data_IF_108125502030
#
_entry.id   IF_108125502030
#
_cell.length_a   1.000
_cell.length_b   1.000
_cell.length_c   1.000
_cell.angle_alpha   90.00
_cell.angle_beta   90.00
_cell.angle_gamma   90.00
#
_symmetry.space_group_name_H-M   'P 1'
#
loop_
_entity.id
_entity.type
_entity.pdbx_description
1 polymer ?
#
# COMPACT_ATOMS: atom_id res chain seq x y z
N UNK A 1 -24.53 19.44 16.36
CA UNK A 1 -23.49 19.29 15.32
C UNK A 1 -24.44 18.22 14.26
N UNK A 2 -24.83 18.56 13.07
CA UNK A 2 -25.35 17.25 12.28
C UNK A 2 -24.12 16.52 11.93
N UNK A 3 -24.31 14.97 11.97
CA UNK A 3 -23.68 14.12 11.67
C UNK A 3 -24.09 13.61 10.46
N UNK A 4 -23.20 13.87 9.46
CA UNK A 4 -23.36 13.33 7.49
C UNK A 4 -23.88 11.81 8.19
N UNK A 5 -24.79 11.52 7.33
CA UNK A 5 -25.15 10.14 7.04
C UNK A 5 -23.94 9.70 6.14
N UNK A 6 -22.83 8.75 7.02
CA UNK A 6 -22.53 7.87 6.04
C UNK A 6 -23.03 7.19 4.41
N UNK A 7 -22.67 7.67 3.46
CA UNK A 7 -23.15 7.23 2.44
C UNK A 7 -22.59 6.01 1.97
N UNK A 8 -23.66 5.14 2.75
CA UNK A 8 -23.02 3.70 2.30
C UNK A 8 -23.79 3.41 1.11
N UNK A 9 -22.36 3.20 -0.27
CA UNK A 9 -22.60 2.33 -1.56
C UNK A 9 -22.09 1.25 -1.27
N UNK A 10 -23.82 0.56 -1.61
CA UNK A 10 -23.60 -0.27 -1.62
C UNK A 10 -23.85 -0.95 -3.20
N UNK A 11 -22.45 -1.21 -3.10
CA UNK A 11 -21.41 -1.87 -4.32
C UNK A 11 -22.17 -2.81 -4.86
N UNK A 12 -22.86 -4.07 -4.08
CA UNK A 12 -23.85 -4.62 -4.78
C UNK A 12 -25.11 -4.46 -5.71
N UNK A 13 -25.78 -3.06 -4.59
CA UNK A 13 -26.59 -2.89 -5.72
C UNK A 13 -26.00 -2.38 -7.02
N UNK A 14 -24.67 -1.75 -6.75
CA UNK A 14 -23.49 -1.24 -8.40
C UNK A 14 -24.27 -2.43 -8.85
N UNK A 15 -23.82 -3.50 -8.83
CA UNK A 15 -23.58 -5.40 -9.56
C UNK A 15 -25.00 -5.91 -9.97
N UNK A 16 -26.03 -4.95 -9.75
CA UNK A 16 -27.15 -5.72 -9.66
C UNK A 16 -27.32 -6.08 -11.70
N UNK A 17 -27.23 -4.56 -11.87
CA UNK A 17 -28.12 -4.40 -13.46
C UNK A 17 -26.77 -5.31 -14.42
N UNK A 18 -25.40 -5.12 -13.70
CA UNK A 18 -24.11 -5.90 -14.49
C UNK A 18 -24.81 -7.75 -14.33
N UNK A 19 -25.32 -8.43 -13.16
CA UNK A 19 -25.98 -9.13 -12.95
C UNK A 19 -26.85 -9.82 -13.60
N UNK A 20 -27.80 -9.26 -13.92
CA UNK A 20 -29.29 -9.40 -14.05
C UNK A 20 -29.43 -9.05 -15.62
N UNK A 21 -28.82 -7.99 -16.18
CA UNK A 21 -28.59 -7.73 -17.75
C UNK A 21 -27.25 -9.19 -18.09
N UNK A 22 -26.32 -9.32 -17.60
CA UNK A 22 -25.39 -10.43 -17.85
C UNK A 22 -26.39 -11.84 -17.82
N UNK A 23 -27.10 -12.11 -17.51
CA UNK A 23 -28.40 -13.34 -17.65
C UNK A 23 -28.70 -13.32 -18.72
N UNK A 24 -29.51 -12.62 -18.77
CA UNK A 24 -30.72 -12.04 -19.75
C UNK A 24 -29.91 -11.93 -20.89
N UNK A 25 -29.18 -11.34 -21.26
CA UNK A 25 -28.45 -11.16 -22.44
C UNK A 25 -27.49 -12.71 -22.91
N UNK A 26 -27.05 -13.35 -22.03
CA UNK A 26 -26.59 -15.24 -22.35
C UNK A 26 -27.68 -15.62 -22.67
N UNK A 27 -28.51 -15.80 -22.19
CA UNK A 27 -30.00 -16.40 -22.53
C UNK A 27 -30.20 -16.20 -23.68
N UNK A 28 -30.31 -14.97 -24.32
CA UNK A 28 -30.97 -14.44 -25.76
C UNK A 28 -29.57 -14.97 -26.91
N UNK A 29 -28.57 -15.47 -25.97
CA UNK A 29 -27.53 -16.36 -27.23
C UNK A 29 -28.00 -17.49 -27.94
N UNK A 30 -28.32 -17.11 -28.95
CA UNK A 30 -28.72 -18.76 -29.86
C UNK A 30 -27.53 -20.03 -29.63
N UNK A 31 -26.41 -19.99 -29.99
CA UNK A 31 -25.42 -20.84 -29.42
C UNK A 31 -25.22 -21.37 -28.06
N UNK A 32 -25.91 -20.82 -26.72
CA UNK A 32 -26.06 -21.13 -26.03
C UNK A 32 -27.59 -21.87 -25.21
N UNK A 33 -28.21 -21.62 -26.33
CA UNK A 33 -29.95 -22.21 -26.19
C UNK A 33 -29.87 -23.53 -25.69
N UNK A 34 -28.84 -24.25 -26.05
CA UNK A 34 -28.98 -25.86 -25.67
C UNK A 34 -28.55 -26.38 -25.08
N UNK A 35 -27.68 -25.63 -23.85
CA UNK A 35 -26.97 -26.55 -22.68
C UNK A 35 -27.86 -25.57 -21.52
N UNK A 36 -27.68 -27.04 -20.71
CA UNK A 36 -27.99 -26.94 -19.46
C UNK A 36 -28.09 -25.65 -18.41
N UNK A 37 -28.69 -25.41 -17.80
CA UNK A 37 -28.60 -24.07 -17.03
C UNK A 37 -27.53 -23.75 -16.27
N UNK A 38 -27.25 -25.04 -15.76
CA UNK A 38 -26.30 -25.23 -14.76
C UNK A 38 -24.94 -24.86 -15.65
N UNK A 39 -24.82 -25.07 -16.97
CA UNK A 39 -24.07 -24.88 -17.85
C UNK A 39 -23.29 -23.36 -18.06
N UNK A 40 -25.10 -22.94 -18.42
CA UNK A 40 -25.08 -21.71 -18.56
C UNK A 40 -24.21 -20.59 -17.36
N UNK A 41 -24.43 -21.03 -16.31
CA UNK A 41 -24.23 -20.64 -14.85
C UNK A 41 -23.04 -20.98 -15.00
N UNK A 42 -22.01 -21.88 -15.39
CA UNK A 42 -20.34 -21.58 -15.22
C UNK A 42 -20.01 -20.82 -16.21
N UNK A 43 -20.72 -20.88 -17.38
CA UNK A 43 -20.20 -20.00 -18.99
C UNK A 43 -20.38 -18.16 -18.46
N UNK A 44 -21.10 -17.96 -17.51
CA UNK A 44 -21.68 -16.44 -17.00
C UNK A 44 -20.47 -16.36 -16.23
N UNK A 45 -20.50 -17.26 -15.15
CA UNK A 45 -19.13 -16.73 -14.22
C UNK A 45 -18.16 -16.75 -14.73
N UNK A 46 -17.50 -17.79 -15.54
CA UNK A 46 -16.36 -17.59 -16.34
C UNK A 46 -16.40 -16.61 -17.23
N UNK A 47 -16.87 -16.24 -18.03
CA UNK A 47 -17.06 -15.16 -18.81
C UNK A 47 -16.77 -13.72 -18.22
N UNK A 48 -17.48 -13.68 -17.21
CA UNK A 48 -17.40 -12.12 -16.22
C UNK A 48 -15.95 -12.55 -15.64
N UNK A 49 -15.06 -13.48 -15.22
CA UNK A 49 -13.73 -14.15 -14.81
C UNK A 49 -13.12 -13.82 -16.22
N UNK A 50 -12.94 -14.01 -17.07
CA UNK A 50 -12.22 -13.68 -18.18
C UNK A 50 -12.45 -12.04 -18.46
N UNK A 51 -13.70 -11.45 -18.36
CA UNK A 51 -13.43 -10.31 -18.99
C UNK A 51 -12.92 -9.27 -17.55
N UNK A 52 -12.91 -9.42 -16.27
CA UNK A 52 -11.78 -9.01 -15.52
C UNK A 52 -10.47 -9.26 -15.30
N UNK A 53 -9.99 -10.16 -16.58
CA UNK A 53 -8.87 -10.57 -16.47
C UNK A 53 -7.94 -9.63 -17.32
N UNK A 54 -8.53 -9.49 -18.69
CA UNK A 54 -8.66 -9.15 -19.87
C UNK A 54 -8.37 -9.86 -20.83
N UNK A 55 -8.66 -11.02 -20.49
CA UNK A 55 -8.85 -12.23 -21.30
C UNK A 55 -10.69 -12.29 -21.94
N UNK A 56 -10.66 -11.28 -22.94
CA UNK A 56 -12.20 -11.88 -23.78
C UNK A 56 -12.28 -13.47 -23.79
N UNK A 57 -12.94 -14.04 -23.04
CA UNK A 57 -13.28 -15.25 -22.80
C UNK A 57 -13.72 -15.79 -23.82
N UNK A 58 -13.36 -15.93 -25.58
CA UNK A 58 -13.87 -16.90 -26.60
C UNK A 58 -15.35 -16.27 -27.00
N UNK A 59 -16.41 -15.06 -26.46
CA UNK A 59 -17.57 -15.34 -27.05
C UNK A 59 -17.64 -13.78 -27.24
N UNK A 60 -17.41 -13.83 -28.74
CA UNK A 60 -18.00 -12.22 -29.17
C UNK A 60 -19.47 -12.20 -28.90
N UNK A 61 -20.21 -10.98 -27.69
CA UNK A 61 -21.44 -11.04 -27.65
C UNK A 61 -21.43 -9.65 -28.58
N UNK A 62 -21.74 -10.31 -30.04
CA UNK A 62 -22.21 -9.07 -31.26
C UNK A 62 -23.36 -8.33 -30.82
N UNK A 63 -24.41 -8.72 -29.87
CA UNK A 63 -25.17 -7.41 -29.71
C UNK A 63 -24.87 -6.34 -28.77
N UNK A 64 -25.40 -5.10 -29.50
CA UNK A 64 -25.48 -3.76 -29.46
C UNK A 64 -25.48 -3.88 -27.75
N UNK A 65 -26.23 -4.81 -27.13
CA UNK A 65 -26.36 -4.09 -25.16
C UNK A 65 -24.87 -5.24 -24.91
N UNK A 66 -24.68 -6.19 -25.28
CA UNK A 66 -23.70 -7.14 -24.75
C UNK A 66 -22.35 -6.67 -24.64
N UNK A 67 -22.05 -5.14 -25.54
CA UNK A 67 -20.83 -4.45 -26.08
C UNK A 67 -20.76 -3.60 -24.81
N UNK A 68 -21.88 -2.97 -24.42
CA UNK A 68 -21.94 -2.17 -23.38
C UNK A 68 -21.74 -2.50 -22.14
N UNK A 69 -22.18 -3.45 -21.61
CA UNK A 69 -22.13 -4.29 -20.83
C UNK A 69 -20.43 -4.46 -20.27
N UNK A 70 -19.73 -5.26 -21.18
CA UNK A 70 -18.21 -5.29 -21.51
C UNK A 70 -17.24 -4.57 -20.74
N UNK A 71 -17.88 -3.26 -21.74
CA UNK A 71 -17.30 -2.06 -21.49
C UNK A 71 -17.21 -1.45 -19.96
N UNK A 72 -18.65 -1.51 -19.50
CA UNK A 72 -19.06 -1.13 -17.90
C UNK A 72 -18.07 -2.32 -17.19
N UNK A 73 -18.11 -3.54 -17.37
CA UNK A 73 -17.56 -4.34 -16.30
C UNK A 73 -15.84 -4.20 -16.37
N UNK A 74 -15.49 -3.71 -17.65
CA UNK A 74 -14.27 -3.44 -17.88
C UNK A 74 -13.66 -1.75 -17.20
N UNK A 75 -14.51 -1.24 -17.14
CA UNK A 75 -14.24 0.39 -16.58
C UNK A 75 -14.34 0.04 -15.01
N UNK A 76 -15.24 -0.69 -14.48
CA UNK A 76 -15.41 -1.08 -13.11
C UNK A 76 -13.84 -1.72 -12.57
N UNK A 77 -13.59 -2.74 -13.57
CA UNK A 77 -12.14 -3.50 -13.21
C UNK A 77 -10.69 -2.86 -12.90
N UNK A 78 -10.83 -1.89 -13.57
CA UNK A 78 -9.76 -0.82 -13.66
C UNK A 78 -9.90 0.30 -13.03
N UNK A 79 -11.35 0.84 -12.11
CA UNK A 79 -11.27 1.10 -10.72
C UNK A 79 -11.27 0.15 -9.60
N UNK A 80 -11.18 -0.74 -9.72
CA UNK A 80 -11.06 -1.89 -8.52
C UNK A 80 -8.94 -2.23 -8.16
N UNK A 81 -9.07 -2.24 -9.17
CA UNK A 81 -7.63 -2.83 -9.72
C UNK A 81 -6.30 -1.24 -9.25
N UNK A 82 -6.89 -0.03 -9.67
CA UNK A 82 -6.62 1.17 -9.35
C UNK A 82 -6.33 1.38 -7.90
N UNK A 83 -7.36 1.05 -7.49
CA UNK A 83 -7.92 1.09 -5.84
C UNK A 83 -6.93 0.03 -5.07
N UNK A 84 -6.61 -1.24 -5.63
CA UNK A 84 -5.67 -2.13 -4.91
C UNK A 84 -4.74 -1.65 -5.08
N UNK A 85 -3.82 -1.37 -6.22
CA UNK A 85 -2.12 -0.85 -6.01
C UNK A 85 -2.06 0.53 -5.71
N UNK A 86 -3.14 1.69 -5.47
CA UNK A 86 -3.04 2.69 -4.60
C UNK A 86 -3.23 2.73 -3.41
N UNK A 87 -3.85 1.37 -2.48
CA UNK A 87 -3.63 1.60 -1.22
C UNK A 87 -2.76 0.40 -0.74
N UNK A 88 -1.99 -0.35 -2.20
CA UNK A 88 -0.65 -1.32 -1.78
C UNK A 88 0.80 -0.02 -2.14
N UNK A 89 0.54 0.66 -2.36
CA UNK A 89 1.67 2.18 -2.49
C UNK A 89 1.57 2.89 -1.70
N UNK A 90 0.33 2.80 -0.92
CA UNK A 90 0.23 4.02 0.20
C UNK A 90 1.04 3.41 1.38
N UNK A 91 0.65 1.92 1.48
CA UNK A 91 1.28 1.04 2.35
C UNK A 91 2.72 1.27 2.69
N UNK A 92 3.20 1.05 1.33
CA UNK A 92 4.20 1.06 1.14
C UNK A 92 5.14 2.10 1.36
N UNK A 93 4.60 3.45 0.93
CA UNK A 93 5.13 4.28 1.39
C UNK A 93 4.82 4.78 2.96
N UNK A 94 4.21 4.54 3.48
CA UNK A 94 3.86 4.39 4.94
C UNK A 94 5.02 3.90 5.35
N UNK A 95 5.57 2.75 5.44
CA UNK A 95 5.90 1.68 5.53
C UNK A 95 7.96 2.61 5.56
N UNK A 96 7.96 3.20 4.47
CA UNK A 96 9.10 3.60 4.06
C UNK A 96 9.43 5.27 4.58
N UNK A 97 8.51 5.73 5.34
CA UNK A 97 8.63 7.62 5.67
C UNK A 97 8.46 6.90 7.54
N UNK A 98 8.49 5.44 7.96
CA UNK A 98 8.67 5.58 9.43
C UNK A 98 10.47 6.05 9.46
N UNK A 99 10.41 7.41 10.01
CA UNK A 99 11.95 7.56 10.40
C UNK A 99 12.22 6.82 11.60
N UNK A 100 13.04 6.02 11.83
CA UNK A 100 13.75 5.27 12.45
C UNK A 100 13.98 5.89 14.21
N UNK A 101 13.85 7.39 14.10
CA UNK A 101 14.24 8.19 15.48
C UNK A 101 13.08 9.27 14.65
N UNK A 102 12.11 9.47 16.05
CA UNK A 102 11.15 10.53 15.84
C UNK A 102 11.85 11.72 17.32
N UNK A 103 12.85 11.85 17.75
CA UNK A 103 13.58 12.86 18.51
C UNK A 103 14.37 12.32 19.47
N UNK A 104 14.73 13.20 20.41
CA UNK A 104 15.52 13.13 21.29
C UNK A 104 15.11 11.42 22.43
N UNK A 105 13.71 12.14 22.87
CA UNK A 105 13.39 10.83 24.09
C UNK A 105 13.42 9.15 23.07
N UNK A 106 13.51 8.87 21.93
CA UNK A 106 13.89 8.38 21.47
C UNK A 106 15.43 7.35 22.35
N UNK A 107 15.99 8.47 22.19
CA UNK A 107 17.17 7.62 22.63
C UNK A 107 17.20 7.63 23.65
N UNK A 108 16.84 8.63 25.08
CA UNK A 108 16.77 8.18 26.02
C UNK A 108 15.41 7.29 26.45
N UNK A 109 14.55 6.56 25.47
CA UNK A 109 14.06 5.62 25.80
C UNK A 109 15.03 3.98 25.46
N UNK A 110 15.94 3.94 24.49
CA UNK A 110 17.16 3.22 24.38
C UNK A 110 16.79 2.23 23.44
N UNK A 111 15.62 2.73 22.24
CA UNK A 111 15.46 2.70 20.89
C UNK A 111 16.97 2.56 20.16
N UNK A 112 17.83 2.60 20.19
CA UNK A 112 19.13 2.67 19.59
C UNK A 112 19.60 2.22 20.61
N UNK A 113 20.82 1.57 20.56
CA UNK A 113 22.27 1.38 21.83
C UNK A 113 22.94 2.10 21.62
N UNK A 114 23.51 2.67 23.06
CA UNK A 114 24.07 3.90 23.21
C UNK A 114 25.61 3.89 22.39
N UNK A 115 26.32 2.74 22.47
CA UNK A 115 27.40 2.08 21.40
C UNK A 115 27.70 2.30 19.89
N UNK A 116 26.31 2.66 19.28
CA UNK A 116 25.72 2.91 17.96
C UNK A 116 25.72 4.83 17.97
N UNK A 117 25.36 5.15 18.52
CA UNK A 117 25.34 6.77 18.79
C UNK A 117 26.81 7.25 18.74
N UNK A 118 26.65 7.78 17.24
CA UNK A 118 28.40 8.37 16.80
C UNK A 118 28.08 10.38 17.58
N UNK A 119 29.29 10.00 18.61
CA UNK A 119 28.96 12.01 19.29
C UNK A 119 30.36 12.16 18.77
N UNK A 120 30.55 13.87 18.24
CA UNK A 120 32.08 14.29 17.95
C UNK A 120 32.59 14.46 19.05
N UNK A 121 33.80 14.23 19.83
CA UNK A 121 34.28 14.39 20.90
C UNK A 121 35.00 16.21 20.61
N UNK A 122 35.00 16.84 21.90
CA UNK A 122 35.46 18.29 21.89
C UNK A 122 34.22 19.27 21.97
N UNK A 123 33.15 18.87 21.77
CA UNK A 123 32.13 19.76 21.08
C UNK A 123 31.06 20.01 21.91
N UNK A 124 30.49 21.20 21.99
CA UNK A 124 29.41 21.38 23.15
C UNK A 124 28.20 20.22 23.30
N UNK A 125 28.33 19.59 21.71
CA UNK A 125 27.04 18.14 21.97
C UNK A 125 27.46 17.28 22.70
N UNK A 126 29.16 16.95 23.16
CA UNK A 126 29.62 15.98 23.90
C UNK A 126 28.59 15.83 25.36
N UNK A 127 29.32 17.44 25.99
CA UNK A 127 29.15 18.13 27.19
C UNK A 127 27.37 17.68 27.15
N UNK A 128 26.77 18.25 26.45
CA UNK A 128 25.47 18.32 26.58
C UNK A 128 24.93 16.72 26.87
N UNK A 129 25.26 15.93 25.76
CA UNK A 129 24.89 14.43 25.93
C UNK A 129 24.97 13.96 27.64
N UNK A 130 26.53 14.04 27.86
CA UNK A 130 27.36 14.08 29.26
C UNK A 130 26.25 13.96 30.68
N UNK A 131 25.81 15.98 29.97
CA UNK A 131 25.21 15.98 31.55
C UNK A 131 23.69 15.59 31.26
N UNK A 132 22.62 15.44 29.87
CA UNK A 132 21.00 15.39 30.06
C UNK A 132 21.06 14.33 29.62
N UNK A 133 21.94 13.22 29.11
CA UNK A 133 21.40 12.10 28.35
C UNK A 133 22.03 10.76 29.05
N UNK A 134 23.77 10.40 29.58
CA UNK A 134 24.27 10.08 29.66
C UNK A 134 24.62 9.76 30.98
N UNK A 135 24.41 10.30 31.76
CA UNK A 135 24.98 10.81 33.28
C UNK A 135 26.11 10.46 33.88
N UNK A 136 26.91 11.33 32.81
CA UNK A 136 28.13 11.71 32.78
C UNK A 136 29.31 9.82 31.99
N UNK A 137 28.67 9.17 31.75
CA UNK A 137 29.36 7.95 31.05
C UNK A 137 29.37 8.31 29.23
N UNK A 138 30.52 7.48 29.39
CA UNK A 138 31.20 7.72 27.92
C UNK A 138 30.58 6.37 27.54
N UNK A 139 29.43 6.16 27.04
CA UNK A 139 28.78 5.11 26.78
C UNK A 139 28.43 5.02 25.00
N UNK A 140 28.56 6.41 24.58
CA UNK A 140 29.16 6.82 22.79
C UNK A 140 29.82 6.18 22.21
N UNK A 141 29.95 6.34 20.64
CA UNK A 141 31.13 5.66 19.68
C UNK A 141 31.91 7.28 19.36
N UNK A 142 32.88 7.34 19.59
CA UNK A 142 33.79 8.62 19.90
C UNK A 142 34.09 9.31 18.90
N UNK A 143 33.64 10.12 17.64
CA UNK A 143 34.03 10.88 16.75
C UNK A 143 35.14 11.47 16.49
N UNK A 144 36.21 11.91 15.54
CA UNK A 144 37.27 12.95 15.97
C UNK A 144 37.11 14.26 14.51
N UNK A 145 36.40 12.93 13.69
CA UNK A 145 36.07 14.26 12.30
C UNK A 145 35.14 13.57 11.61
N UNK A 146 34.46 14.91 10.86
CA UNK A 146 33.13 14.64 9.00
C UNK A 146 33.06 13.37 9.16
N UNK A 147 34.39 13.44 8.15
CA UNK A 147 35.06 12.25 6.90
C UNK A 147 34.71 10.54 8.29
N UNK A 148 35.16 10.66 9.03
CA UNK A 148 34.82 9.45 9.92
C UNK A 148 33.59 9.26 10.23
N UNK A 149 32.34 10.51 10.61
CA UNK A 149 31.65 9.81 10.36
C UNK A 149 30.91 9.50 9.31
N UNK A 150 30.76 10.26 8.45
CA UNK A 150 30.21 9.38 6.98
C UNK A 150 30.61 7.83 6.56
N UNK A 151 32.23 7.41 6.79
CA UNK A 151 32.57 6.43 7.00
C UNK A 151 31.94 5.12 7.78
N UNK A 152 31.64 5.33 9.14
CA UNK A 152 30.86 4.86 10.06
C UNK A 152 29.51 5.10 9.74
N UNK A 153 28.85 5.51 9.32
CA UNK A 153 27.57 5.41 8.66
C UNK A 153 27.56 5.12 7.49
N UNK A 154 28.35 4.92 6.46
CA UNK A 154 28.79 3.98 5.21
C UNK A 154 28.43 2.46 5.41
N UNK A 155 29.60 2.04 6.51
CA UNK A 155 29.85 1.32 7.54
C UNK A 155 28.62 0.16 8.25
N UNK A 156 27.53 1.62 8.61
CA UNK A 156 26.56 0.39 9.70
C UNK A 156 27.50 0.48 11.00
N UNK A 157 28.06 0.81 11.39
CA UNK A 157 28.64 1.02 12.77
C UNK A 157 27.77 1.88 13.68
N UNK A 158 27.47 3.15 13.13
CA UNK A 158 27.01 4.18 13.72
C UNK A 158 25.04 4.46 12.94
N UNK A 159 24.17 3.81 13.99
CA UNK A 159 22.83 3.86 13.25
C UNK A 159 22.28 6.10 13.17
N UNK A 160 23.36 6.43 14.29
CA UNK A 160 22.70 8.22 13.70
C UNK A 160 23.45 8.88 14.51
N UNK A 161 23.20 10.20 14.59
CA UNK A 161 23.77 11.48 14.98
C UNK A 161 22.66 12.50 15.52
N UNK A 162 22.41 11.95 16.83
CA UNK A 162 21.68 12.76 17.56
C UNK A 162 21.49 14.31 17.26
N UNK A 163 22.64 15.13 16.83
CA UNK A 163 23.26 16.57 17.33
C UNK A 163 23.75 17.21 15.99
N UNK A 164 22.54 17.78 15.44
CA UNK A 164 23.35 18.48 14.02
C UNK A 164 23.26 20.09 14.41
N UNK A 165 23.94 20.93 14.02
CA UNK A 165 24.07 22.12 14.03
C UNK A 165 22.92 22.97 13.23
#
# INVERSE_FOLDING_TARGET
MPTNPAVKIDLLAFLKPFSTGLWLLILDNEELKEQSIISLCAMSVWYTHGTLIGDYAGFDLQTGPGRLLTAGLFMLNVVLLASYIANLASDLTLQNSQSPISGLDDIKAGKIPFNRLGIQVGTSNEDFYLTEISNNQTNFYPLYSKQQLYDSLLNDIIDARPFQP
#
